data_IF_053656117839
#
_entry.id   IF_053656117839
#
_cell.length_a   1.000
_cell.length_b   1.000
_cell.length_c   1.000
_cell.angle_alpha   90.00
_cell.angle_beta   90.00
_cell.angle_gamma   90.00
#
_symmetry.space_group_name_H-M   'P 1'
#
loop_
_entity.id
_entity.type
_entity.pdbx_description
1 polymer ?
#
# COMPACT_ATOMS: atom_id res chain seq x y z
N UNK A 1 -29.82 -7.46 -17.89
CA UNK A 1 -30.10 -7.53 -16.67
C UNK A 1 -29.57 -6.00 -16.33
N UNK A 2 -30.33 -5.41 -15.99
CA UNK A 2 -30.06 -3.47 -15.30
C UNK A 2 -30.19 -4.04 -13.44
N UNK A 3 -28.97 -4.35 -12.96
CA UNK A 3 -28.89 -4.29 -12.06
C UNK A 3 -29.56 -3.23 -10.35
N UNK A 4 -29.99 -3.20 -9.56
CA UNK A 4 -30.78 -1.79 -9.23
C UNK A 4 -29.42 -1.54 -8.04
N UNK A 5 -28.93 -0.04 -8.54
CA UNK A 5 -27.74 0.31 -7.73
C UNK A 5 -28.35 0.09 -6.18
N UNK A 6 -27.21 -0.70 -5.46
CA UNK A 6 -27.08 -0.15 -3.96
C UNK A 6 -27.56 1.17 -3.58
N UNK A 7 -28.14 1.01 -2.61
CA UNK A 7 -28.61 2.45 -1.80
C UNK A 7 -27.71 2.38 -0.52
N UNK A 8 -27.02 3.15 -0.54
CA UNK A 8 -25.57 2.91 0.60
C UNK A 8 -26.26 4.93 0.54
N UNK A 9 -26.24 5.08 1.91
CA UNK A 9 -26.60 6.29 3.22
C UNK A 9 -25.10 6.22 3.65
N UNK A 10 -24.16 7.61 3.94
CA UNK A 10 -22.98 7.54 4.70
C UNK A 10 -23.72 7.44 6.14
N UNK A 11 -22.98 6.60 7.05
CA UNK A 11 -23.57 7.23 8.30
C UNK A 11 -23.41 8.47 9.32
N UNK A 12 -24.27 8.67 9.32
CA UNK A 12 -24.71 10.07 9.81
C UNK A 12 -23.87 11.12 11.06
N UNK A 13 -23.59 10.05 11.89
CA UNK A 13 -22.68 10.47 12.73
C UNK A 13 -21.23 10.70 11.84
N UNK A 14 -20.66 9.91 11.58
CA UNK A 14 -19.38 9.59 10.55
C UNK A 14 -19.66 11.00 9.88
N UNK A 15 -20.59 11.34 9.20
CA UNK A 15 -20.50 12.89 8.44
C UNK A 15 -20.31 14.30 9.55
N UNK A 16 -20.82 13.89 10.79
CA UNK A 16 -20.78 14.87 11.95
C UNK A 16 -19.77 14.99 12.06
N UNK A 17 -18.45 13.92 12.60
CA UNK A 17 -17.51 13.86 12.65
C UNK A 17 -16.21 14.38 11.73
N UNK A 18 -16.76 14.41 10.48
CA UNK A 18 -15.93 14.74 9.42
C UNK A 18 -15.97 16.07 9.23
N UNK A 19 -17.19 16.91 9.33
CA UNK A 19 -17.26 18.19 9.58
C UNK A 19 -16.56 19.11 10.67
N UNK A 20 -16.67 18.28 11.64
CA UNK A 20 -16.76 18.80 12.94
C UNK A 20 -14.50 18.50 12.76
N UNK A 21 -14.37 18.40 12.24
CA UNK A 21 -12.89 17.44 12.36
C UNK A 21 -12.18 18.38 11.05
N UNK A 22 -13.05 18.42 9.72
CA UNK A 22 -12.58 19.73 9.03
C UNK A 22 -12.68 21.27 9.47
N UNK A 23 -13.47 21.48 10.13
CA UNK A 23 -13.75 22.86 10.65
C UNK A 23 -12.22 23.21 11.16
N UNK A 24 -12.17 22.18 12.45
CA UNK A 24 -10.63 22.89 13.27
C UNK A 24 -9.19 22.11 13.25
N UNK A 25 -9.12 21.00 12.15
CA UNK A 25 -7.81 20.40 12.34
C UNK A 25 -7.85 20.28 10.59
N UNK A 26 -8.26 21.26 9.60
CA UNK A 26 -8.27 20.91 8.04
C UNK A 26 -6.16 21.74 7.90
N UNK A 27 -6.45 22.81 8.73
CA UNK A 27 -4.86 23.52 8.37
C UNK A 27 -3.14 22.80 9.24
N UNK A 28 -3.80 22.05 10.14
CA UNK A 28 -2.62 20.96 10.76
C UNK A 28 -2.33 19.95 10.29
N UNK A 29 -3.52 19.36 9.54
CA UNK A 29 -3.77 18.26 8.62
C UNK A 29 -2.50 18.50 7.32
N UNK A 30 -3.38 19.72 6.81
CA UNK A 30 -2.73 20.29 5.56
C UNK A 30 -1.01 20.67 5.58
N UNK A 31 -0.56 21.11 7.01
CA UNK A 31 0.67 21.03 7.24
C UNK A 31 1.21 19.97 7.59
N UNK A 32 0.77 19.02 8.36
CA UNK A 32 1.43 17.72 8.60
C UNK A 32 1.71 17.28 7.12
N UNK A 33 0.62 17.13 6.19
CA UNK A 33 1.02 16.46 4.77
C UNK A 33 1.98 17.60 3.70
N UNK A 34 2.16 18.74 4.35
CA UNK A 34 3.64 19.14 3.60
C UNK A 34 4.87 19.07 4.16
N UNK A 35 4.57 17.85 5.05
CA UNK A 35 6.47 17.47 5.33
C UNK A 35 6.84 16.41 4.61
N UNK A 36 7.68 16.52 3.69
CA UNK A 36 8.47 15.32 2.76
C UNK A 36 9.29 14.58 3.26
N UNK A 37 9.85 14.47 4.43
CA UNK A 37 10.15 13.44 4.81
C UNK A 37 8.66 12.12 5.80
N UNK A 38 8.92 10.98 5.31
CA UNK A 38 8.13 9.99 5.64
C UNK A 38 7.50 10.33 6.99
N UNK A 39 8.47 9.79 7.77
CA UNK A 39 8.47 9.49 9.30
C UNK A 39 8.26 10.78 9.92
N UNK A 40 8.98 11.40 10.08
CA UNK A 40 8.18 12.88 10.33
C UNK A 40 7.05 14.07 10.06
N UNK A 41 6.90 12.82 8.97
CA UNK A 41 5.09 13.74 8.43
C UNK A 41 4.21 12.48 9.54
N UNK A 42 4.58 11.16 9.18
CA UNK A 42 3.31 9.99 10.02
C UNK A 42 3.78 10.43 11.69
N UNK A 43 4.83 10.63 12.13
CA UNK A 43 4.68 11.27 13.51
C UNK A 43 3.42 12.82 13.91
N UNK A 44 3.48 13.71 12.60
CA UNK A 44 2.74 14.86 12.80
C UNK A 44 1.56 14.67 12.56
N UNK A 45 1.16 13.74 11.78
CA UNK A 45 0.04 13.53 11.52
C UNK A 45 -0.84 12.30 12.81
N UNK A 46 0.29 11.51 13.39
CA UNK A 46 -0.34 11.26 14.77
C UNK A 46 -0.27 11.75 15.75
N UNK A 47 0.04 13.32 15.56
CA UNK A 47 0.30 14.14 17.08
C UNK A 47 -1.25 14.71 16.45
N UNK A 48 -1.94 15.01 15.04
CA UNK A 48 -3.26 15.72 15.39
C UNK A 48 -3.92 14.58 15.60
N UNK A 49 -3.76 13.14 15.18
CA UNK A 49 -4.69 12.39 15.48
C UNK A 49 -5.17 11.91 17.04
N UNK A 50 -3.94 11.95 17.60
CA UNK A 50 -3.92 12.26 19.52
C UNK A 50 -4.57 13.21 19.98
N UNK A 51 -4.55 14.62 19.55
CA UNK A 51 -5.21 15.86 19.63
C UNK A 51 -6.86 15.55 19.33
N UNK A 52 -7.08 14.91 18.36
CA UNK A 52 -8.64 14.97 18.07
C UNK A 52 -9.01 13.65 19.05
N UNK A 53 -8.57 12.75 19.15
CA UNK A 53 -9.02 11.88 20.28
C UNK A 53 -9.46 12.47 21.49
N UNK A 54 -8.38 13.20 21.88
CA UNK A 54 -8.45 13.67 23.66
C UNK A 54 -9.54 15.16 23.15
N UNK A 55 -10.03 15.53 22.51
CA UNK A 55 -10.83 16.77 22.27
C UNK A 55 -12.08 15.66 22.40
N UNK A 56 -12.29 14.21 22.19
CA UNK A 56 -13.44 13.67 21.99
C UNK A 56 -13.12 12.29 23.21
N UNK A 57 -12.86 12.33 24.53
CA UNK A 57 -12.49 11.79 24.62
C UNK A 57 -14.02 10.94 26.11
N UNK A 58 -14.78 11.62 25.95
CA UNK A 58 -16.27 10.51 26.31
C UNK A 58 -16.90 9.42 25.39
N UNK A 59 -16.16 9.66 23.95
CA UNK A 59 -17.12 8.84 22.83
C UNK A 59 -16.35 7.10 23.61
N UNK A 60 -17.64 6.37 23.12
CA UNK A 60 -17.51 4.92 23.30
C UNK A 60 -16.72 4.23 22.27
N UNK A 61 -16.43 3.23 22.35
CA UNK A 61 -15.48 2.29 21.56
C UNK A 61 -16.03 2.49 19.74
N UNK A 62 -17.24 2.17 19.60
CA UNK A 62 -18.12 2.28 18.13
C UNK A 62 -17.41 4.13 17.27
N UNK A 63 -18.22 5.06 17.95
CA UNK A 63 -18.47 5.95 18.07
C UNK A 63 -16.82 6.72 17.53
N UNK A 64 -15.62 6.11 18.84
CA UNK A 64 -13.99 6.21 18.22
C UNK A 64 -14.00 6.00 17.05
N UNK A 65 -14.41 4.42 16.74
CA UNK A 65 -14.15 4.06 15.26
C UNK A 65 -14.74 4.99 14.10
N UNK A 66 -15.85 5.50 14.24
CA UNK A 66 -15.98 6.68 13.12
C UNK A 66 -15.42 7.44 13.42
N UNK A 67 -15.17 8.19 14.58
CA UNK A 67 -14.13 9.54 14.20
C UNK A 67 -12.62 9.36 13.58
N UNK A 68 -12.76 8.15 14.22
CA UNK A 68 -11.47 7.68 13.37
C UNK A 68 -11.43 7.76 11.71
N UNK A 69 -12.74 6.81 11.33
CA UNK A 69 -12.53 6.76 10.02
C UNK A 69 -13.21 8.45 9.29
N UNK A 70 -14.24 9.59 10.19
CA UNK A 70 -14.28 10.81 9.82
C UNK A 70 -12.53 11.16 9.30
N UNK A 71 -12.10 11.30 10.49
CA UNK A 71 -10.24 11.76 10.46
C UNK A 71 -9.53 11.12 9.10
N UNK A 72 -9.41 10.40 8.75
CA UNK A 72 -9.22 9.23 7.47
C UNK A 72 -10.09 9.85 6.01
N UNK A 73 -10.91 10.31 6.01
CA UNK A 73 -12.18 10.70 4.88
C UNK A 73 -11.52 12.38 4.97
N UNK A 74 -10.91 13.61 6.05
CA UNK A 74 -10.82 15.13 5.64
C UNK A 74 -9.30 15.01 5.18
N UNK A 75 -8.14 13.79 5.86
CA UNK A 75 -6.92 13.53 5.36
C UNK A 75 -7.13 13.16 3.78
N UNK A 76 -7.94 12.36 3.34
CA UNK A 76 -8.23 12.09 1.87
C UNK A 76 -8.75 13.50 1.42
N UNK A 77 -9.64 13.81 1.50
CA UNK A 77 -10.25 15.23 0.88
C UNK A 77 -9.23 15.91 0.87
N UNK A 78 -8.18 16.66 2.02
CA UNK A 78 -6.96 17.31 2.33
C UNK A 78 -6.13 17.10 1.11
N UNK A 79 -5.45 15.71 1.21
CA UNK A 79 -4.65 15.46 -0.34
C UNK A 79 -5.11 15.53 -1.65
N UNK A 80 -6.48 15.28 -2.12
CA UNK A 80 -7.04 15.27 -2.55
C UNK A 80 -7.30 16.65 -3.53
N UNK A 81 -7.68 17.99 -2.87
CA UNK A 81 -7.50 19.09 -3.14
C UNK A 81 -5.76 19.29 -3.22
N UNK A 82 -5.30 19.19 -2.51
CA UNK A 82 -3.83 19.57 -3.13
C UNK A 82 -3.63 19.38 -4.19
N UNK A 83 -3.46 17.98 -4.55
CA UNK A 83 -3.09 17.58 -6.15
C UNK A 83 -3.96 18.10 -7.25
N UNK A 84 -5.24 18.64 -6.81
CA UNK A 84 -6.30 19.46 -7.90
C UNK A 84 -5.73 20.59 -8.11
N UNK A 85 -5.08 21.10 -7.18
CA UNK A 85 -4.67 22.80 -6.53
C UNK A 85 -3.16 23.00 -7.97
N UNK A 86 -2.79 21.45 -8.28
CA UNK A 86 -1.43 21.29 -8.61
C UNK A 86 -0.32 21.22 -8.26
N UNK A 87 -0.52 21.45 -6.86
CA UNK A 87 0.50 21.49 -5.44
C UNK A 87 1.82 20.51 -5.86
N UNK A 88 2.75 20.17 -5.21
CA UNK A 88 3.81 19.11 -5.52
C UNK A 88 2.99 18.05 -4.72
N UNK A 89 3.20 17.04 -4.89
CA UNK A 89 3.04 15.85 -3.91
C UNK A 89 3.74 15.65 -3.24
N UNK A 90 3.27 14.90 -1.94
CA UNK A 90 3.59 15.02 -0.28
C UNK A 90 5.00 14.26 -0.34
N UNK A 91 5.90 13.46 -1.06
CA UNK A 91 7.36 13.88 -1.19
C UNK A 91 8.10 14.80 -1.50
N UNK A 92 7.40 15.95 -2.06
CA UNK A 92 7.60 17.24 -2.86
C UNK A 92 8.02 17.27 -4.11
N UNK A 93 8.21 16.14 -4.42
CA UNK A 93 8.16 15.67 -6.31
C UNK A 93 6.91 16.92 -7.03
N UNK A 94 7.31 17.08 -7.67
CA UNK A 94 6.29 17.35 -9.14
C UNK A 94 5.20 16.43 -9.49
N UNK A 95 4.45 17.08 -10.36
CA UNK A 95 3.20 15.97 -10.73
C UNK A 95 3.78 15.00 -12.12
N UNK A 96 5.10 14.96 -12.49
CA UNK A 96 5.53 14.60 -13.90
C UNK A 96 7.15 13.74 -13.34
N UNK A 97 7.75 14.23 -12.38
CA UNK A 97 8.73 13.45 -11.93
C UNK A 97 8.23 11.86 -11.11
N UNK A 98 9.01 10.67 -11.88
CA UNK A 98 9.19 9.47 -11.68
C UNK A 98 10.04 9.62 -10.11
N UNK A 99 9.53 8.80 -9.20
CA UNK A 99 10.80 8.09 -7.79
C UNK A 99 11.89 7.88 -8.89
N UNK A 100 13.33 8.07 -8.31
CA UNK A 100 14.30 7.40 -8.43
C UNK A 100 14.65 6.37 -8.55
N UNK A 101 14.93 5.83 -9.44
CA UNK A 101 14.95 4.15 -9.67
C UNK A 101 16.48 4.00 -9.92
N UNK A 102 17.18 2.62 -9.24
CA UNK A 102 18.28 2.36 -8.85
C UNK A 102 17.95 1.12 -9.13
N UNK A 103 18.86 0.11 -10.03
CA UNK A 103 18.89 -1.44 -10.23
C UNK A 103 20.84 -1.58 -10.38
N UNK A 104 20.72 -2.93 -9.55
CA UNK A 104 21.96 -3.34 -9.29
C UNK A 104 22.02 -5.02 -9.56
N UNK A 105 23.21 -5.38 -10.29
CA UNK A 105 23.02 -7.00 -10.86
C UNK A 105 23.94 -7.90 -9.99
N UNK A 106 23.72 -9.11 -9.94
CA UNK A 106 25.04 -9.79 -9.27
C UNK A 106 24.94 -9.69 -8.20
N UNK A 107 23.95 -8.99 -7.22
CA UNK A 107 24.24 -8.85 -5.81
C UNK A 107 23.77 -10.03 -5.02
N UNK A 108 23.66 -10.97 -5.51
CA UNK A 108 23.81 -12.74 -4.80
C UNK A 108 24.70 -13.63 -5.82
N UNK A 109 26.02 -13.78 -4.80
CA UNK A 109 26.95 -15.09 -5.56
C UNK A 109 26.57 -15.94 -5.90
N UNK A 110 25.75 -16.84 -5.19
CA UNK A 110 25.36 -18.26 -5.36
C UNK A 110 24.15 -18.44 -6.04
N UNK A 111 23.77 -17.67 -6.98
CA UNK A 111 22.30 -17.67 -7.68
C UNK A 111 22.78 -17.55 -8.91
N UNK A 112 21.67 -18.33 -10.03
CA UNK A 112 22.20 -18.22 -11.26
C UNK A 112 22.26 -16.28 -11.98
N UNK A 113 21.03 -15.88 -11.73
CA UNK A 113 20.77 -14.18 -11.47
C UNK A 113 20.11 -13.57 -10.28
N UNK A 114 20.76 -12.02 -10.46
CA UNK A 114 19.82 -11.54 -9.11
C UNK A 114 20.12 -9.96 -9.55
N UNK A 115 19.24 -9.18 -8.71
CA UNK A 115 18.95 -7.88 -9.28
C UNK A 115 18.42 -7.59 -8.05
N UNK A 116 18.73 -6.17 -7.38
CA UNK A 116 18.40 -5.28 -6.24
C UNK A 116 17.63 -4.38 -7.29
N UNK A 117 16.47 -3.91 -6.91
CA UNK A 117 15.88 -3.08 -7.66
C UNK A 117 15.41 -1.80 -6.54
N UNK A 118 15.62 -0.70 -7.14
CA UNK A 118 15.27 0.50 -5.75
C UNK A 118 14.35 1.53 -6.24
N UNK A 119 13.54 1.90 -6.25
CA UNK A 119 12.42 2.84 -6.48
C UNK A 119 12.25 3.68 -4.95
N UNK A 120 12.60 4.85 -4.86
CA UNK A 120 12.52 5.54 -3.30
C UNK A 120 12.82 4.56 -2.73
N UNK A 121 12.32 4.61 -1.37
CA UNK A 121 12.45 3.85 -0.70
C UNK A 121 11.79 2.36 -0.41
N UNK A 122 10.92 1.82 -1.63
CA UNK A 122 10.92 0.63 -1.79
C UNK A 122 11.89 -0.22 -2.48
N UNK A 123 12.16 -1.38 -2.04
CA UNK A 123 13.38 -2.18 -2.47
C UNK A 123 12.94 -3.80 -2.65
N UNK A 124 13.00 -4.48 -4.44
CA UNK A 124 12.40 -5.30 -4.20
C UNK A 124 13.96 -6.06 -4.29
N UNK A 125 14.58 -7.35 -4.00
CA UNK A 125 15.59 -8.32 -4.04
C UNK A 125 14.83 -9.57 -4.97
N UNK A 126 15.40 -9.44 -5.96
CA UNK A 126 15.31 -10.92 -7.29
C UNK A 126 16.23 -12.00 -7.28
N UNK A 127 15.92 -12.65 -7.23
CA UNK A 127 16.83 -13.69 -7.58
C UNK A 127 16.36 -15.13 -8.64
N UNK A 128 16.94 -15.04 -9.67
CA UNK A 128 16.63 -15.91 -10.83
C UNK A 128 17.31 -17.32 -10.49
N UNK A 129 16.62 -18.49 -10.90
CA UNK A 129 17.25 -19.89 -11.55
C UNK A 129 16.70 -20.70 -12.54
N UNK A 130 18.14 -20.78 -13.24
CA UNK A 130 17.52 -21.85 -14.35
C UNK A 130 17.23 -22.85 -13.95
N UNK A 131 16.88 -23.89 -14.29
CA UNK A 131 16.27 -25.71 -14.13
C UNK A 131 16.26 -26.19 -15.59
N UNK A 132 16.06 -27.91 -15.31
CA UNK A 132 16.10 -27.97 -16.90
C UNK A 132 14.68 -28.58 -16.87
N UNK A 133 13.95 -29.27 -17.87
CA UNK A 133 12.65 -29.43 -18.22
C UNK A 133 12.02 -30.39 -17.58
N UNK A 134 12.72 -31.15 -16.06
CA UNK A 134 12.84 -32.40 -15.20
C UNK A 134 12.20 -31.34 -14.42
N UNK A 135 12.49 -29.79 -13.98
CA UNK A 135 12.43 -29.31 -12.75
C UNK A 135 10.99 -28.50 -12.84
N UNK A 136 9.96 -28.84 -13.79
CA UNK A 136 9.01 -28.31 -14.04
C UNK A 136 7.99 -28.72 -13.26
N UNK A 137 7.14 -28.03 -12.63
CA UNK A 137 5.71 -28.46 -11.47
C UNK A 137 4.78 -28.83 -12.50
N UNK A 138 4.85 -30.04 -12.39
CA UNK A 138 3.38 -30.67 -12.74
C UNK A 138 2.21 -30.20 -11.81
N UNK A 139 1.33 -30.15 -12.71
CA UNK A 139 0.03 -29.63 -11.63
C UNK A 139 -0.98 -30.33 -12.16
N UNK A 140 -1.65 -31.14 -11.79
CA UNK A 140 -2.75 -31.87 -11.52
C UNK A 140 -3.94 -31.51 -11.17
N UNK A 141 -4.74 -30.92 -12.81
CA UNK A 141 -6.17 -30.66 -12.58
C UNK A 141 -7.46 -31.23 -12.95
N UNK A 142 -8.63 -30.93 -13.06
CA UNK A 142 -9.92 -31.11 -13.32
C UNK A 142 -9.87 -31.67 -15.23
N UNK A 143 -8.80 -30.62 -15.58
CA UNK A 143 -8.77 -30.64 -17.19
C UNK A 143 -7.32 -32.27 -17.45
N UNK A 144 -6.87 -32.49 -16.91
CA UNK A 144 -5.73 -33.27 -16.87
C UNK A 144 -4.59 -32.78 -16.09
N UNK A 145 -2.98 -33.10 -16.85
CA UNK A 145 -1.96 -32.95 -16.14
C UNK A 145 -1.03 -31.70 -16.80
N UNK A 146 -0.65 -30.40 -16.46
CA UNK A 146 -0.21 -29.33 -16.92
C UNK A 146 1.30 -29.36 -16.72
N UNK A 147 1.92 -28.69 -17.52
CA UNK A 147 3.33 -28.95 -16.85
C UNK A 147 3.75 -27.19 -17.16
N UNK A 148 4.42 -26.34 -15.87
CA UNK A 148 4.23 -25.29 -15.22
C UNK A 148 6.47 -25.13 -15.53
N UNK A 149 6.32 -24.65 -16.70
CA UNK A 149 8.03 -24.05 -16.70
C UNK A 149 8.35 -22.96 -16.14
N UNK A 150 7.55 -22.20 -15.60
CA UNK A 150 7.97 -20.44 -15.04
C UNK A 150 7.22 -20.64 -13.57
N UNK A 151 8.01 -20.53 -13.22
CA UNK A 151 7.44 -20.22 -11.37
C UNK A 151 7.86 -18.98 -11.32
N UNK A 152 6.94 -18.58 -10.28
CA UNK A 152 7.49 -17.08 -9.29
C UNK A 152 7.09 -17.21 -7.84
N UNK A 153 7.62 -16.85 -7.06
CA UNK A 153 7.52 -16.72 -5.77
C UNK A 153 7.57 -15.25 -5.75
N UNK A 154 6.85 -14.90 -4.80
CA UNK A 154 6.76 -13.68 -4.41
C UNK A 154 6.53 -13.65 -2.54
N UNK A 155 7.42 -13.01 -2.12
CA UNK A 155 7.62 -12.75 -0.70
C UNK A 155 6.88 -11.61 -0.13
N UNK A 156 6.47 -11.30 0.63
CA UNK A 156 5.90 -9.76 0.94
C UNK A 156 6.31 -9.77 3.00
N UNK A 157 7.44 -9.76 3.58
CA UNK A 157 7.55 -10.25 4.93
C UNK A 157 7.31 -8.80 5.74
N UNK A 158 6.81 -9.02 6.57
CA UNK A 158 5.92 -8.26 7.62
C UNK A 158 6.94 -7.24 7.74
N UNK A 159 8.65 -7.16 7.59
CA UNK A 159 9.58 -5.68 8.25
C UNK A 159 8.89 -4.53 7.12
N UNK A 160 8.65 -5.31 5.86
CA UNK A 160 8.86 -4.36 4.57
C UNK A 160 7.69 -3.19 5.04
N UNK A 161 6.97 -2.97 5.76
CA UNK A 161 5.39 -2.49 5.97
C UNK A 161 6.26 -1.70 7.71
N UNK A 162 6.92 -1.99 8.05
CA UNK A 162 7.39 -2.01 9.55
C UNK A 162 6.52 -2.54 10.85
N UNK A 163 6.00 -3.67 10.49
CA UNK A 163 5.24 -4.68 11.55
C UNK A 163 5.98 -6.08 12.13
N UNK A 164 5.57 -6.83 12.92
CA UNK A 164 5.86 -7.71 13.44
C UNK A 164 5.10 -8.73 12.74
N UNK A 165 6.07 -10.03 12.55
CA UNK A 165 4.49 -10.93 11.92
C UNK A 165 5.59 -12.00 11.74
N UNK A 166 5.19 -13.49 12.27
CA UNK A 166 5.60 -14.74 11.82
C UNK A 166 5.51 -15.21 9.90
N UNK A 167 6.40 -15.39 10.06
CA UNK A 167 6.24 -16.25 8.37
C UNK A 167 5.43 -17.44 8.32
N UNK A 168 3.91 -17.49 8.13
CA UNK A 168 3.06 -18.30 8.73
C UNK A 168 2.76 -19.29 6.83
N UNK A 169 3.73 -18.70 5.79
CA UNK A 169 3.65 -19.05 4.44
C UNK A 169 2.69 -17.71 3.83
N UNK A 170 2.76 -18.26 2.40
CA UNK A 170 2.18 -16.84 1.58
C UNK A 170 0.50 -16.52 1.98
N UNK A 171 0.57 -15.03 1.95
CA UNK A 171 -0.91 -14.66 2.11
C UNK A 171 -1.70 -14.46 1.06
N UNK A 172 -2.58 -13.95 0.77
CA UNK A 172 -3.76 -13.70 -0.10
C UNK A 172 -2.57 -12.39 -0.91
N UNK A 173 -2.83 -11.79 -0.71
CA UNK A 173 -1.68 -10.89 -0.98
C UNK A 173 -0.63 -10.78 -2.05
N UNK A 174 0.30 -11.76 -1.37
CA UNK A 174 1.46 -12.34 -1.69
C UNK A 174 1.00 -13.32 -3.79
N UNK A 175 0.02 -14.01 -3.30
CA UNK A 175 -0.43 -15.00 -4.18
C UNK A 175 -0.84 -14.00 -5.09
N UNK A 176 -1.61 -13.01 -5.04
CA UNK A 176 -2.05 -12.03 -5.94
C UNK A 176 -1.04 -11.32 -6.85
N UNK A 177 -0.50 -10.64 -5.90
CA UNK A 177 0.65 -9.60 -6.73
C UNK A 177 1.87 -10.69 -7.55
N UNK A 178 2.20 -11.96 -6.84
CA UNK A 178 2.76 -12.66 -7.79
C UNK A 178 2.50 -13.22 -8.81
N UNK A 179 0.87 -13.38 -8.77
CA UNK A 179 0.40 -13.91 -10.37
C UNK A 179 0.58 -12.61 -11.30
N UNK A 180 0.19 -11.52 -11.12
CA UNK A 180 0.41 -10.21 -11.57
C UNK A 180 1.90 -10.19 -12.28
N UNK A 181 2.79 -9.98 -11.03
CA UNK A 181 4.17 -10.07 -11.79
C UNK A 181 4.26 -11.39 -13.02
N UNK A 182 4.14 -12.77 -12.67
CA UNK A 182 4.01 -13.97 -13.28
C UNK A 182 3.79 -13.62 -14.59
N UNK A 183 2.13 -12.99 -14.86
CA UNK A 183 1.57 -12.89 -16.42
C UNK A 183 2.34 -11.68 -16.87
N UNK A 184 2.72 -10.72 -16.52
CA UNK A 184 3.49 -9.38 -17.37
C UNK A 184 5.21 -9.94 -17.49
N UNK A 185 5.70 -10.75 -16.83
CA UNK A 185 6.89 -11.18 -17.48
C UNK A 185 6.80 -12.25 -18.02
N UNK A 186 5.95 -13.09 -18.13
CA UNK A 186 5.75 -14.19 -19.33
C UNK A 186 5.01 -14.06 -20.35
N UNK A 187 4.70 -12.41 -20.99
CA UNK A 187 4.72 -12.08 -22.19
C UNK A 187 6.21 -11.64 -22.69
N UNK A 188 7.06 -11.52 -21.79
CA UNK A 188 8.50 -10.78 -22.54
C UNK A 188 9.40 -12.33 -22.70
#
# INVERSE_FOLDING_TARGET
>A
VNPTPWDFSEDELTAEFKDKIADSFTDEIASAFKIADKASRGEAINAVRIKINEAHDELDDLERGKLMNAFKLVEKDVVRKSILANEPRIDGRDLDTVRPIYVETNVLPSVHGSSLFTRGETQALVAATLGSTRDAQRIEGLNGEESNTFMLHYNFPAYSVGEIGMPLGPKRREIGHGNLAKRAIKAV
#
